data_IF_942604623675
#
_entry.id   IF_942604623675
#
_cell.length_a   1.000
_cell.length_b   1.000
_cell.length_c   1.000
_cell.angle_alpha   90.00
_cell.angle_beta   90.00
_cell.angle_gamma   90.00
#
_symmetry.space_group_name_H-M   'P 1'
#
loop_
_entity.id
_entity.type
_entity.pdbx_description
1 polymer ?
#
# COMPACT_ATOMS: atom_id res chain seq x y z
N UNK A 1 24.59 -3.62 28.17
CA UNK A 1 23.98 -2.04 27.56
C UNK A 1 23.68 -1.73 26.27
N UNK A 2 24.41 -2.36 25.52
CA UNK A 2 24.41 -2.57 23.71
C UNK A 2 22.62 -2.78 23.42
N UNK A 3 22.49 -3.71 24.29
CA UNK A 3 20.26 -4.16 23.62
C UNK A 3 19.70 -2.89 23.96
N UNK A 4 19.85 -1.98 24.82
CA UNK A 4 19.16 -0.95 25.33
C UNK A 4 19.02 0.59 24.36
N UNK A 5 20.65 0.30 23.78
CA UNK A 5 21.13 1.54 23.16
C UNK A 5 20.19 0.91 22.05
N UNK A 6 19.96 -0.01 21.18
CA UNK A 6 19.96 -0.50 19.93
C UNK A 6 18.12 -0.59 19.90
N UNK A 7 17.65 -1.04 21.01
CA UNK A 7 16.29 -0.32 20.99
C UNK A 7 15.56 0.70 20.93
N UNK A 8 16.50 1.68 21.54
CA UNK A 8 15.92 3.25 21.80
C UNK A 8 16.49 3.73 20.19
N UNK A 9 17.48 3.51 19.30
CA UNK A 9 17.64 3.57 18.00
C UNK A 9 16.52 3.05 17.21
N UNK A 10 16.41 2.14 17.48
CA UNK A 10 15.38 1.51 16.29
C UNK A 10 14.20 2.41 16.74
N UNK A 11 13.68 3.19 18.06
CA UNK A 11 12.54 3.48 18.45
C UNK A 11 12.40 4.74 17.70
N UNK A 12 13.40 5.33 17.79
CA UNK A 12 13.50 6.69 16.74
C UNK A 12 13.33 6.47 15.35
N UNK A 13 14.45 5.77 14.92
CA UNK A 13 13.97 5.47 13.50
C UNK A 13 12.84 5.26 13.29
N UNK A 14 11.77 4.38 14.09
CA UNK A 14 10.54 4.22 13.46
C UNK A 14 9.56 5.18 14.15
N UNK A 15 10.17 5.80 14.81
CA UNK A 15 9.04 7.65 15.10
C UNK A 15 9.19 8.26 14.07
N UNK A 16 10.87 8.32 13.22
CA UNK A 16 10.95 9.53 11.61
C UNK A 16 10.42 8.34 10.90
N UNK A 17 10.34 7.21 10.80
CA UNK A 17 9.58 6.92 9.82
C UNK A 17 7.65 6.85 9.54
N UNK A 18 7.09 6.97 10.73
CA UNK A 18 6.41 7.31 11.03
C UNK A 18 5.81 9.08 10.76
N UNK A 19 6.87 9.16 10.90
CA UNK A 19 6.91 10.97 10.73
C UNK A 19 6.57 11.25 8.99
N UNK A 20 7.81 10.65 8.64
CA UNK A 20 7.99 10.86 6.88
C UNK A 20 6.92 10.05 6.46
N UNK A 21 5.99 8.79 6.70
CA UNK A 21 5.01 8.10 6.13
C UNK A 21 3.85 8.91 6.34
N UNK A 22 3.36 9.66 7.18
CA UNK A 22 2.64 10.85 7.28
C UNK A 22 2.40 11.95 6.36
N UNK A 23 3.27 12.56 6.13
CA UNK A 23 3.74 13.43 4.87
C UNK A 23 3.64 13.16 3.63
N UNK A 24 3.97 11.47 3.34
CA UNK A 24 3.77 10.94 2.26
C UNK A 24 2.51 10.43 1.97
N UNK A 25 2.02 10.01 3.43
CA UNK A 25 0.47 9.85 3.27
C UNK A 25 -0.45 11.04 2.85
N UNK A 26 -0.33 12.39 3.37
CA UNK A 26 -0.58 13.23 3.09
C UNK A 26 -0.40 13.79 1.84
N UNK A 27 0.45 13.61 0.97
CA UNK A 27 0.50 13.98 -0.03
C UNK A 27 0.37 12.89 -1.08
N UNK A 28 -0.17 12.27 -0.92
CA UNK A 28 -0.53 11.02 -1.64
C UNK A 28 -2.25 11.50 -1.81
N UNK A 29 -2.43 11.47 -0.89
CA UNK A 29 -4.13 12.03 -0.86
C UNK A 29 -4.58 13.40 -1.30
N UNK A 30 -3.39 14.32 -1.30
CA UNK A 30 -3.38 15.26 -2.42
C UNK A 30 -3.33 15.16 -3.81
N UNK A 31 -2.24 14.81 -4.15
CA UNK A 31 -2.64 14.22 -5.26
C UNK A 31 -3.27 12.99 -6.15
N UNK A 32 -3.92 12.64 -4.88
CA UNK A 32 -5.31 11.61 -5.10
C UNK A 32 -6.71 12.38 -5.52
N UNK A 33 -6.67 13.43 -4.40
CA UNK A 33 -7.50 14.43 -4.75
C UNK A 33 -7.33 14.96 -6.27
N UNK A 34 -6.17 15.45 -6.27
CA UNK A 34 -6.18 16.41 -7.54
C UNK A 34 -6.01 15.60 -9.17
N UNK A 35 -6.10 14.28 -8.82
CA UNK A 35 -6.14 13.44 -9.89
C UNK A 35 -7.77 13.42 -10.19
N UNK A 36 -8.23 13.50 -9.21
CA UNK A 36 -10.01 12.81 -8.88
C UNK A 36 -10.85 14.50 -9.47
N UNK A 37 -10.30 15.49 -8.99
CA UNK A 37 -10.72 16.86 -9.74
C UNK A 37 -10.41 16.74 -11.35
N UNK A 38 -8.87 16.43 -11.92
CA UNK A 38 -9.17 16.56 -13.07
C UNK A 38 -9.62 15.95 -14.12
N UNK A 39 -10.28 14.47 -12.95
CA UNK A 39 -11.23 13.37 -13.95
C UNK A 39 -12.42 13.72 -14.11
N UNK A 40 -13.32 14.44 -13.77
CA UNK A 40 -14.57 14.91 -13.89
C UNK A 40 -14.77 16.01 -15.47
N UNK A 41 -12.92 17.12 -15.65
CA UNK A 41 -13.44 18.02 -16.77
C UNK A 41 -13.11 17.02 -17.71
N UNK A 42 -12.26 15.91 -17.95
CA UNK A 42 -12.29 15.11 -18.94
C UNK A 42 -12.49 13.96 -19.26
N UNK A 43 -13.77 13.12 -18.29
CA UNK A 43 -14.79 12.64 -18.73
C UNK A 43 -15.44 13.87 -19.85
N UNK A 44 -15.90 14.39 -19.15
CA UNK A 44 -17.16 15.49 -20.10
C UNK A 44 -16.24 15.97 -21.13
N UNK A 45 -14.80 16.57 -21.14
CA UNK A 45 -14.32 16.58 -22.65
C UNK A 45 -14.44 15.18 -23.27
N UNK A 46 -13.83 13.71 -23.11
CA UNK A 46 -14.31 12.63 -23.71
C UNK A 46 -15.34 12.50 -24.59
N UNK A 47 -16.67 12.68 -23.52
CA UNK A 47 -18.14 12.40 -23.80
C UNK A 47 -18.38 13.95 -25.41
N UNK A 48 -17.60 15.12 -24.68
CA UNK A 48 -18.39 16.20 -26.32
C UNK A 48 -17.34 15.66 -27.17
N UNK A 49 -16.17 14.98 -27.09
CA UNK A 49 -15.07 14.25 -28.55
C UNK A 49 -16.14 13.32 -28.87
N UNK A 50 -16.51 12.10 -27.78
CA UNK A 50 -17.37 11.38 -28.50
C UNK A 50 -18.78 11.65 -29.50
N UNK A 51 -19.30 12.56 -28.84
CA UNK A 51 -19.99 13.09 -29.28
C UNK A 51 -20.01 13.66 -30.98
N UNK A 52 -19.10 14.68 -31.29
CA UNK A 52 -18.35 15.54 -32.61
C UNK A 52 -18.24 13.82 -33.26
N UNK A 53 -17.32 13.14 -32.83
CA UNK A 53 -16.94 12.16 -33.57
C UNK A 53 -18.26 10.99 -33.95
N UNK A 54 -19.06 10.74 -33.12
CA UNK A 54 -20.39 10.28 -33.79
C UNK A 54 -21.01 11.08 -34.82
N UNK A 55 -21.16 12.35 -34.51
CA UNK A 55 -21.65 13.25 -35.52
C UNK A 55 -21.01 12.92 -36.91
N UNK A 56 -20.01 13.37 -36.86
CA UNK A 56 -19.01 12.75 -38.18
C UNK A 56 -19.35 11.69 -38.55
N UNK A 57 -19.30 10.41 -38.45
CA UNK A 57 -19.59 9.33 -38.69
C UNK A 57 -20.99 8.81 -39.03
N UNK A 58 -21.92 9.91 -38.72
CA UNK A 58 -23.05 9.84 -39.37
C UNK A 58 -23.39 10.71 -40.32
N UNK A 59 -22.27 12.02 -40.84
CA UNK A 59 -22.39 12.34 -41.76
C UNK A 59 -21.72 11.69 -43.02
N UNK A 60 -20.38 10.91 -42.53
CA UNK A 60 -19.95 10.11 -43.94
C UNK A 60 -20.68 8.86 -44.07
N UNK A 61 -21.32 8.48 -43.35
CA UNK A 61 -22.57 7.04 -43.46
C UNK A 61 -23.61 7.81 -44.72
N UNK A 62 -24.02 8.86 -44.21
CA UNK A 62 -25.01 9.83 -45.22
C UNK A 62 -24.39 10.37 -46.34
N UNK A 63 -22.82 10.34 -46.34
CA UNK A 63 -22.36 10.85 -47.62
C UNK A 63 -22.34 12.54 -47.91
N UNK A 64 -22.47 12.83 -46.89
CA UNK A 64 -22.61 14.69 -46.62
C UNK A 64 -20.68 14.89 -46.06
N UNK A 65 -20.30 16.02 -46.99
CA UNK A 65 -19.60 16.83 -47.16
C UNK A 65 -18.20 15.90 -48.10
N UNK A 66 -17.24 16.54 -48.33
CA UNK A 66 -15.67 16.12 -48.99
C UNK A 66 -15.11 15.24 -48.16
N UNK A 67 -15.15 14.62 -46.93
CA UNK A 67 -14.88 13.16 -46.50
C UNK A 67 -15.91 12.20 -46.34
N UNK A 68 -17.29 12.20 -46.71
CA UNK A 68 -17.99 11.13 -47.53
C UNK A 68 -18.00 10.99 -48.70
N UNK A 69 -17.36 11.81 -49.53
CA UNK A 69 -16.80 11.91 -50.75
C UNK A 69 -15.29 10.79 -50.79
N UNK A 70 -14.96 11.22 -49.71
CA UNK A 70 -13.75 10.87 -50.47
C UNK A 70 -12.67 9.29 -48.89
N UNK A 71 -13.50 9.21 -48.03
CA UNK A 71 -13.50 8.23 -47.04
C UNK A 71 -14.54 7.21 -47.04
N UNK A 72 -13.85 6.18 -47.53
CA UNK A 72 -14.51 5.15 -48.05
C UNK A 72 -14.16 3.30 -47.59
N UNK A 73 -12.98 4.11 -46.58
CA UNK A 73 -12.15 3.36 -46.44
C UNK A 73 -12.96 2.55 -44.97
N UNK A 74 -13.65 1.52 -44.85
CA UNK A 74 -14.29 0.59 -43.74
C UNK A 74 -13.29 0.49 -42.62
N UNK A 75 -12.11 0.34 -42.76
CA UNK A 75 -11.10 0.08 -41.96
C UNK A 75 -11.39 1.27 -41.10
N UNK A 76 -10.85 2.21 -41.35
CA UNK A 76 -10.97 3.72 -40.85
C UNK A 76 -11.90 4.21 -40.19
N UNK A 77 -13.38 4.14 -40.36
CA UNK A 77 -14.31 3.61 -39.84
C UNK A 77 -14.80 2.73 -38.77
N UNK A 78 -13.98 1.64 -38.66
CA UNK A 78 -14.32 0.39 -37.80
C UNK A 78 -13.51 0.88 -36.29
N UNK A 79 -12.67 1.40 -36.77
CA UNK A 79 -11.26 1.43 -35.93
C UNK A 79 -12.15 2.71 -35.44
N UNK A 80 -12.16 4.01 -35.62
CA UNK A 80 -12.70 4.63 -35.24
C UNK A 80 -13.66 4.66 -33.94
N UNK A 81 -14.93 3.62 -34.61
CA UNK A 81 -15.88 3.33 -34.00
C UNK A 81 -16.20 2.86 -32.79
N UNK A 82 -14.44 1.24 -32.66
CA UNK A 82 -14.15 1.09 -31.69
C UNK A 82 -13.06 1.46 -30.63
N UNK A 83 -12.81 2.58 -30.92
CA UNK A 83 -12.25 3.58 -30.41
C UNK A 83 -13.31 4.37 -29.45
N UNK A 84 -14.20 4.95 -30.27
CA UNK A 84 -15.25 5.29 -29.11
C UNK A 84 -15.55 4.55 -28.68
N UNK A 85 -16.20 3.19 -28.67
CA UNK A 85 -17.19 1.97 -28.02
C UNK A 85 -16.07 2.49 -26.68
N UNK A 86 -14.80 2.12 -26.92
CA UNK A 86 -13.87 1.88 -25.87
C UNK A 86 -13.93 3.00 -24.81
N UNK A 87 -13.43 3.97 -25.52
CA UNK A 87 -13.80 5.17 -24.96
C UNK A 87 -14.62 5.28 -23.90
N UNK A 88 -15.82 5.32 -24.06
CA UNK A 88 -17.34 5.67 -23.87
C UNK A 88 -17.34 4.78 -22.35
N UNK A 89 -17.41 3.18 -22.59
CA UNK A 89 -16.86 2.48 -21.35
C UNK A 89 -15.97 2.94 -20.66
N UNK A 90 -14.73 3.07 -21.09
CA UNK A 90 -13.87 3.65 -19.82
C UNK A 90 -14.46 5.28 -19.33
N UNK A 91 -15.16 5.66 -19.80
CA UNK A 91 -16.22 6.69 -18.82
C UNK A 91 -16.56 6.80 -18.11
N UNK A 92 -17.40 6.02 -18.66
CA UNK A 92 -18.74 4.72 -17.80
C UNK A 92 -18.08 4.43 -16.45
N UNK A 93 -17.26 3.40 -16.85
CA UNK A 93 -16.71 3.14 -15.39
C UNK A 93 -15.97 4.12 -14.28
N UNK A 94 -15.64 5.08 -15.00
CA UNK A 94 -15.01 6.31 -13.88
C UNK A 94 -15.85 7.01 -13.65
N UNK A 95 -17.15 7.08 -14.14
CA UNK A 95 -18.58 7.59 -13.36
C UNK A 95 -19.26 6.75 -12.43
N UNK A 96 -19.62 5.63 -12.44
CA UNK A 96 -20.09 4.27 -12.13
C UNK A 96 -18.69 4.36 -10.77
N UNK A 97 -17.66 4.63 -10.37
CA UNK A 97 -16.61 4.02 -9.31
C UNK A 97 -16.08 2.93 -9.50
N UNK A 98 -16.21 2.34 -10.97
CA UNK A 98 -15.71 1.05 -11.35
C UNK A 98 -13.94 1.31 -11.09
N UNK A 99 -13.26 -0.09 -11.32
CA UNK A 99 -11.90 0.15 -11.41
C UNK A 99 -11.11 0.69 -10.33
N UNK A 100 -9.88 0.93 -9.93
CA UNK A 100 -9.15 2.05 -9.58
C UNK A 100 -8.96 3.44 -9.68
N UNK A 101 -9.16 3.54 -11.10
CA UNK A 101 -9.57 5.30 -11.08
C UNK A 101 -10.95 5.52 -10.76
N UNK A 102 -11.92 4.89 -11.29
CA UNK A 102 -13.44 5.08 -10.94
C UNK A 102 -13.50 5.33 -9.06
N UNK A 103 -13.02 4.45 -8.44
CA UNK A 103 -12.63 4.64 -7.03
C UNK A 103 -11.96 5.57 -6.61
N UNK A 104 -10.91 6.10 -7.29
CA UNK A 104 -10.42 6.80 -6.67
C UNK A 104 -11.24 8.62 -7.44
N UNK A 105 -11.95 8.40 -8.24
CA UNK A 105 -12.80 9.55 -8.46
C UNK A 105 -13.91 9.69 -7.58
N UNK A 106 -14.38 8.64 -7.15
CA UNK A 106 -15.69 8.94 -6.47
C UNK A 106 -15.41 9.09 -4.66
N UNK A 107 -14.40 8.27 -4.36
CA UNK A 107 -13.49 7.75 -2.98
C UNK A 107 -13.63 8.88 -2.02
N UNK A 108 -14.65 9.77 -1.51
CA UNK A 108 -14.28 10.91 -0.39
C UNK A 108 -13.44 10.15 1.12
N UNK A 109 -13.70 8.68 1.27
CA UNK A 109 -13.43 7.96 1.83
C UNK A 109 -11.74 7.82 2.19
N UNK A 110 -11.16 7.42 1.30
CA UNK A 110 -9.32 7.64 1.37
C UNK A 110 -8.73 8.28 2.05
N UNK A 111 -9.61 10.16 2.20
CA UNK A 111 -8.43 10.81 2.90
C UNK A 111 -8.97 10.23 4.37
N UNK A 112 -10.31 9.47 5.00
CA UNK A 112 -10.61 9.62 6.39
C UNK A 112 -9.99 8.30 6.43
N UNK A 113 -10.23 7.36 6.22
CA UNK A 113 -9.39 5.71 6.18
C UNK A 113 -7.65 6.16 6.69
N UNK A 114 -7.16 6.71 5.96
CA UNK A 114 -5.67 7.25 5.69
C UNK A 114 -5.30 7.71 6.70
N UNK A 115 -6.51 9.26 7.00
CA UNK A 115 -6.45 9.73 8.25
C UNK A 115 -6.24 9.15 9.70
N UNK A 116 -7.20 8.43 9.81
CA UNK A 116 -7.54 6.84 10.80
C UNK A 116 -6.60 5.91 11.45
N UNK A 117 -5.92 5.70 10.39
CA UNK A 117 -4.64 4.73 9.99
C UNK A 117 -3.53 5.28 11.00
N UNK A 118 -3.21 6.59 10.20
CA UNK A 118 -2.18 7.22 11.29
C UNK A 118 -2.44 7.81 12.18
N UNK A 119 -3.46 8.40 12.62
CA UNK A 119 -4.24 8.42 14.21
C UNK A 119 -3.48 6.78 14.85
N UNK A 120 -3.79 5.40 14.50
CA UNK A 120 -3.58 4.34 15.61
C UNK A 120 -1.98 4.78 15.26
N UNK A 121 -1.29 4.57 14.52
CA UNK A 121 0.20 4.58 14.33
C UNK A 121 0.68 5.64 15.19
N UNK A 122 0.22 6.87 15.15
CA UNK A 122 0.78 7.52 15.98
C UNK A 122 0.55 7.22 17.45
N UNK A 123 -0.22 6.61 17.63
CA UNK A 123 -1.30 6.44 19.31
C UNK A 123 -0.16 5.40 19.32
N UNK A 124 0.36 4.12 18.87
CA UNK A 124 1.17 3.16 19.30
C UNK A 124 2.83 3.87 19.44
N UNK A 125 3.28 4.97 18.81
CA UNK A 125 4.29 5.33 18.52
C UNK A 125 4.17 6.35 20.08
N UNK A 126 3.19 6.90 20.34
CA UNK A 126 3.18 7.70 21.70
C UNK A 126 3.06 6.85 22.55
N UNK A 127 2.68 5.60 22.72
CA UNK A 127 2.95 4.49 23.79
C UNK A 127 3.86 4.37 24.22
N UNK A 128 4.43 3.80 23.15
CA UNK A 128 6.01 3.05 23.01
C UNK A 128 7.11 4.62 23.72
N UNK A 129 6.99 5.84 23.38
CA UNK A 129 7.39 7.33 23.79
C UNK A 129 7.07 7.22 25.34
N UNK A 130 6.19 6.63 25.57
CA UNK A 130 5.80 7.12 27.22
C UNK A 130 6.16 5.85 27.78
N UNK A 131 6.76 5.01 27.49
CA UNK A 131 7.24 3.74 28.30
C UNK A 131 5.81 2.69 28.47
N UNK A 132 4.56 3.06 27.57
CA UNK A 132 3.26 2.29 27.78
C UNK A 132 3.49 0.94 26.85
N UNK A 133 2.84 -0.34 27.70
CA UNK A 133 2.72 -1.08 26.54
C UNK A 133 4.53 -1.92 27.04
N UNK A 134 4.06 -3.10 26.20
CA UNK A 134 5.44 -3.99 27.10
C UNK A 134 6.73 -3.65 26.29
N UNK A 135 6.82 -3.14 24.74
CA UNK A 135 7.66 -2.50 24.31
C UNK A 135 8.36 -0.91 25.30
N UNK A 136 7.57 -0.27 25.30
CA UNK A 136 7.45 0.70 26.03
C UNK A 136 8.07 0.98 27.35
N UNK A 137 7.57 -0.53 28.21
CA UNK A 137 8.53 -0.55 29.59
C UNK A 137 9.64 -1.33 29.48
N UNK A 138 9.66 -2.18 28.59
CA UNK A 138 11.07 -2.40 28.11
C UNK A 138 11.89 -1.15 28.14
N UNK A 139 11.58 -0.48 27.07
CA UNK A 139 12.32 0.36 26.79
C UNK A 139 12.69 1.88 27.98
N UNK A 140 11.92 2.16 28.65
CA UNK A 140 12.20 2.69 29.99
C UNK A 140 13.05 1.86 31.42
N UNK A 141 12.85 0.85 31.44
CA UNK A 141 13.02 0.10 32.56
C UNK A 141 14.42 -0.65 32.15
N UNK A 142 15.47 -0.27 32.87
CA UNK A 142 16.85 -0.87 32.56
C UNK A 142 16.33 -1.91 33.58
N UNK A 143 16.15 -2.61 34.19
CA UNK A 143 16.28 -3.53 35.30
C UNK A 143 15.57 -4.67 34.22
N UNK A 144 14.49 -4.98 34.35
CA UNK A 144 13.25 -5.69 32.71
C UNK A 144 14.94 -5.90 31.57
N UNK A 145 15.29 -5.14 30.75
CA UNK A 145 16.35 -5.33 29.95
C UNK A 145 17.57 -6.06 30.39
N UNK A 146 18.03 -5.51 31.49
CA UNK A 146 19.11 -6.44 31.90
C UNK A 146 18.75 -8.23 32.11
N UNK A 147 17.63 -7.83 33.02
CA UNK A 147 17.20 -9.59 33.00
C UNK A 147 16.24 -10.34 32.03
N UNK A 148 16.34 -9.46 31.11
CA UNK A 148 16.02 -10.55 29.93
C UNK A 148 17.53 -10.85 29.29
N UNK A 149 18.81 -9.89 29.40
CA UNK A 149 19.65 -10.27 28.42
C UNK A 149 20.89 -11.23 29.44
N UNK A 150 20.30 -11.51 30.99
CA UNK A 150 20.75 -12.64 31.93
C UNK A 150 20.16 -13.75 31.38
N UNK A 151 19.28 -13.91 31.24
CA UNK A 151 18.35 -15.08 30.43
C UNK A 151 18.65 -15.30 29.12
N UNK A 152 19.10 -14.73 28.38
CA UNK A 152 19.41 -14.90 27.23
C UNK A 152 20.69 -15.48 27.01
N UNK A 153 21.49 -15.08 28.02
CA UNK A 153 22.98 -15.56 28.36
C UNK A 153 22.60 -16.84 29.09
N UNK A 154 21.85 -17.77 29.99
CA UNK A 154 21.92 -18.30 30.96
C UNK A 154 21.29 -19.18 29.51
N UNK A 155 20.25 -19.14 28.70
CA UNK A 155 20.02 -20.04 27.54
C UNK A 155 20.79 -20.64 26.51
N UNK A 156 21.94 -19.46 25.85
CA UNK A 156 22.91 -19.53 25.47
C UNK A 156 24.01 -20.50 25.91
N UNK A 157 24.32 -20.22 27.22
CA UNK A 157 25.36 -21.36 28.05
C UNK A 157 24.38 -22.71 27.95
N UNK A 158 23.12 -22.47 28.33
CA UNK A 158 22.53 -24.24 28.00
C UNK A 158 22.34 -24.79 26.67
N UNK A 159 22.74 -23.94 25.90
CA UNK A 159 22.59 -24.49 24.57
C UNK A 159 24.00 -24.76 24.22
N UNK A 160 25.29 -24.23 24.42
CA UNK A 160 26.38 -24.45 24.20
C UNK A 160 26.98 -25.98 25.37
N UNK A 161 26.35 -25.86 26.52
CA UNK A 161 26.42 -26.82 27.02
C UNK A 161 25.27 -28.78 26.25
N UNK A 162 24.43 -28.28 25.61
CA UNK A 162 23.95 -29.37 25.12
C UNK A 162 24.85 -29.98 23.84
N UNK A 163 25.72 -28.85 23.30
CA UNK A 163 26.42 -28.97 22.45
C UNK A 163 27.82 -29.74 22.53
N UNK A 164 28.33 -29.10 24.41
CA UNK A 164 29.22 -29.97 24.71
C UNK A 164 28.97 -31.56 25.53
N UNK A 165 27.95 -31.78 25.57
CA UNK A 165 27.29 -32.98 25.17
C UNK A 165 27.99 -33.88 23.89
N UNK A 166 29.31 -34.21 24.04
CA UNK A 166 29.42 -35.43 23.02
C UNK A 166 28.40 -36.47 23.21
N UNK A 167 28.15 -37.04 21.84
CA UNK A 167 27.00 -38.11 21.27
C UNK A 167 27.08 -39.42 22.17
N UNK A 168 28.12 -39.90 22.69
CA UNK A 168 28.43 -40.76 23.54
C UNK A 168 27.32 -40.95 24.75
N UNK A 169 27.58 -39.68 25.69
CA UNK A 169 26.19 -40.06 26.87
C UNK A 169 24.55 -40.61 26.46
N UNK A 170 24.43 -39.91 25.62
CA UNK A 170 22.93 -39.79 25.25
C UNK A 170 22.88 -41.25 24.93
N UNK A 171 24.01 -42.07 24.25
CA UNK A 171 23.88 -43.59 24.00
C UNK A 171 23.94 -44.61 24.96
N UNK A 172 24.40 -44.33 25.86
CA UNK A 172 24.48 -44.88 27.35
C UNK A 172 23.29 -44.82 28.18
N UNK A 173 22.40 -44.06 28.26
CA UNK A 173 21.33 -43.89 28.62
C UNK A 173 20.00 -44.39 27.78
N UNK A 174 19.88 -44.62 26.48
CA UNK A 174 19.38 -45.23 25.44
C UNK A 174 19.65 -46.60 25.86
N UNK A 175 20.64 -47.08 25.80
CA UNK A 175 21.09 -48.89 26.09
C UNK A 175 20.77 -49.18 27.07
N UNK A 176 20.93 -48.44 29.00
CA UNK A 176 20.73 -48.75 29.98
C UNK A 176 19.28 -48.80 30.39
N UNK A 177 18.32 -48.20 29.47
CA UNK A 177 16.82 -48.46 29.82
C UNK A 177 16.50 -49.61 28.68
N UNK A 178 16.76 -49.94 27.96
CA UNK A 178 16.44 -51.00 27.05
C UNK A 178 17.10 -52.78 27.23
N UNK A 179 18.14 -52.71 27.77
CA UNK A 179 18.86 -53.90 28.90
C UNK A 179 18.67 -54.24 30.51
#
# INVERSE_FOLDING_TARGET
RAGIHNIKALSGDFKEMVGDNKENVKRFIANAAQVSEKLGPMTDKADATLTSVSALMKDVEQGKGTLGLLVKDETLYNDVKDVVASLKVVSKDIEEGKGTLGKLAKDETLYIDAKETMASVRQITEGINKGEGTIGKLMKDETLATEATKTMKKVQKAAEGVEEMTPFTVLGTIFGILF
#
